data_IF_742361516676
#
_entry.id   IF_742361516676
#
_cell.length_a   1.000
_cell.length_b   1.000
_cell.length_c   1.000
_cell.angle_alpha   90.00
_cell.angle_beta   90.00
_cell.angle_gamma   90.00
#
_symmetry.space_group_name_H-M   'P 1'
#
loop_
_entity.id
_entity.type
_entity.pdbx_description
1 polymer ?
#
# COMPACT_ATOMS: atom_id res chain seq x y z
N UNK A 1 7.03 6.31 -11.40
CA UNK A 1 5.56 6.75 -10.06
C UNK A 1 6.00 5.83 -8.77
N UNK A 2 6.18 6.33 -7.90
CA UNK A 2 6.12 5.43 -6.65
C UNK A 2 4.99 4.81 -6.21
N UNK A 3 4.88 3.13 -6.14
CA UNK A 3 3.45 2.90 -4.81
C UNK A 3 3.93 2.32 -3.86
N UNK A 4 3.48 2.85 -2.43
CA UNK A 4 3.51 2.53 -1.36
C UNK A 4 2.25 1.84 -0.85
N UNK A 5 2.79 0.73 0.07
CA UNK A 5 1.54 -0.94 0.01
C UNK A 5 2.13 -1.40 1.40
N UNK A 6 1.34 -1.00 2.30
CA UNK A 6 1.64 -1.50 3.76
C UNK A 6 1.95 -3.11 3.93
N UNK A 7 1.09 -3.97 2.96
CA UNK A 7 1.52 -5.14 2.12
C UNK A 7 1.75 -5.68 1.20
N UNK A 8 2.20 -6.91 0.65
CA UNK A 8 2.73 -7.64 -0.22
C UNK A 8 1.82 -8.54 -0.41
N UNK A 9 1.21 -8.97 -1.61
CA UNK A 9 1.07 -10.59 -1.82
C UNK A 9 1.95 -11.37 -2.83
N UNK A 10 2.96 -12.14 -2.08
CA UNK A 10 3.39 -13.11 -2.64
C UNK A 10 2.77 -14.27 -3.78
N UNK A 11 3.18 -14.28 -5.16
CA UNK A 11 3.04 -15.50 -5.81
C UNK A 11 1.98 -16.83 -5.01
N UNK A 12 2.74 -17.37 -3.92
CA UNK A 12 2.28 -18.11 -3.13
C UNK A 12 1.26 -18.01 -1.96
N UNK A 13 0.54 -17.02 -2.63
CA UNK A 13 -0.74 -16.40 -1.57
C UNK A 13 -0.36 -16.03 -0.13
N UNK A 14 1.09 -15.90 0.06
CA UNK A 14 0.80 -15.54 1.44
C UNK A 14 1.08 -13.94 1.44
N UNK A 15 0.81 -13.17 2.67
CA UNK A 15 0.72 -11.65 2.73
C UNK A 15 1.88 -11.82 3.23
N UNK A 16 3.22 -10.54 3.26
CA UNK A 16 4.10 -10.21 3.73
C UNK A 16 3.75 -8.49 3.99
N UNK A 17 3.82 -8.78 5.23
CA UNK A 17 3.28 -7.57 5.97
C UNK A 17 4.69 -6.46 6.46
N UNK A 18 5.01 -4.81 6.16
CA UNK A 18 6.11 -4.53 6.22
C UNK A 18 6.78 -4.24 7.28
N UNK A 19 5.86 -4.12 8.22
CA UNK A 19 6.22 -4.14 9.86
C UNK A 19 6.83 -5.93 10.53
N UNK A 20 6.65 -6.08 9.87
CA UNK A 20 6.99 -7.50 9.95
C UNK A 20 8.92 -7.45 9.64
N UNK A 21 9.24 -6.75 8.33
CA UNK A 21 10.45 -6.62 8.15
C UNK A 21 11.11 -5.14 8.74
N UNK A 22 10.62 -4.88 9.70
CA UNK A 22 10.89 -3.67 10.27
C UNK A 22 10.71 -2.25 9.34
N UNK A 23 9.55 -2.41 8.29
CA UNK A 23 9.46 -1.48 7.53
C UNK A 23 7.78 -0.66 7.55
N UNK A 24 7.45 0.65 7.91
CA UNK A 24 6.17 1.03 7.45
C UNK A 24 5.47 0.67 6.41
N UNK A 25 6.04 0.64 5.29
CA UNK A 25 5.21 0.56 3.95
C UNK A 25 6.71 0.15 2.56
N UNK A 26 6.18 -1.24 1.76
CA UNK A 26 6.68 -1.17 0.53
C UNK A 26 6.49 0.00 -0.24
N UNK A 27 7.78 0.44 -0.99
CA UNK A 27 7.40 1.01 -2.26
C UNK A 27 7.83 0.64 -2.97
N UNK A 28 7.62 0.61 -4.53
CA UNK A 28 7.88 0.07 -5.63
C UNK A 28 8.04 1.32 -6.90
N UNK A 29 9.20 1.36 -7.46
CA UNK A 29 8.80 1.71 -8.58
C UNK A 29 8.20 1.38 -10.06
N UNK A 30 7.54 1.69 -10.18
CA UNK A 30 6.52 1.50 -11.53
C UNK A 30 6.09 2.57 -12.49
N UNK A 31 6.21 1.82 -13.72
CA UNK A 31 6.08 2.87 -15.40
C UNK A 31 4.35 3.40 -14.97
N UNK A 32 4.32 4.19 -15.54
CA UNK A 32 2.70 4.69 -15.57
C UNK A 32 1.42 3.75 -15.98
N UNK A 33 1.89 2.83 -17.04
CA UNK A 33 0.87 1.94 -17.45
C UNK A 33 0.04 1.32 -16.12
N UNK A 34 1.55 0.91 -15.27
CA UNK A 34 1.51 -0.17 -14.07
C UNK A 34 0.76 0.81 -12.98
N UNK A 35 0.77 1.56 -12.62
CA UNK A 35 0.42 3.01 -11.63
C UNK A 35 -1.35 3.30 -11.93
N UNK A 36 -1.37 3.17 -13.32
CA UNK A 36 -2.81 3.35 -13.87
C UNK A 36 -3.67 2.39 -13.48
N UNK A 37 -3.17 0.99 -13.72
CA UNK A 37 -3.96 -0.25 -13.53
C UNK A 37 -4.01 -0.54 -11.88
N UNK A 38 -3.37 -0.27 -11.24
CA UNK A 38 -3.06 0.39 -9.46
C UNK A 38 -4.22 0.95 -9.10
N UNK A 39 -4.71 2.17 -9.45
CA UNK A 39 -5.53 3.42 -8.98
C UNK A 39 -6.71 2.44 -9.64
N UNK A 40 -7.32 2.14 -11.03
CA UNK A 40 -8.79 1.52 -10.99
C UNK A 40 -8.80 0.26 -10.34
N UNK A 41 -7.74 -0.40 -9.80
CA UNK A 41 -8.09 -1.66 -9.18
C UNK A 41 -8.37 -0.98 -7.47
N UNK A 42 -8.13 0.16 -7.06
CA UNK A 42 -7.67 0.77 -6.05
C UNK A 42 -9.31 1.37 -5.68
N UNK A 43 -9.46 2.15 -6.80
CA UNK A 43 -11.61 2.95 -6.99
C UNK A 43 -12.24 1.36 -6.88
N UNK A 44 -12.44 0.55 -7.27
CA UNK A 44 -13.20 -0.83 -7.30
C UNK A 44 -13.08 -0.90 -5.65
N UNK A 45 -12.05 -1.21 -5.34
CA UNK A 45 -12.32 -1.49 -3.62
C UNK A 45 -12.56 -0.62 -2.74
N UNK A 46 -12.50 0.72 -2.63
CA UNK A 46 -12.96 1.83 -1.77
C UNK A 46 -14.42 1.97 -1.70
N UNK A 47 -14.59 1.65 -3.13
CA UNK A 47 -16.30 1.77 -2.94
C UNK A 47 -17.17 0.55 -2.22
N UNK A 48 -16.44 -0.53 -1.88
CA UNK A 48 -17.07 -1.89 -0.60
C UNK A 48 -16.34 -1.45 0.61
N UNK A 49 -15.20 -0.78 0.80
CA UNK A 49 -14.77 -0.20 2.24
C UNK A 49 -14.80 0.72 2.63
N UNK A 50 -15.64 1.71 2.60
CA UNK A 50 -16.54 3.07 3.38
C UNK A 50 -16.79 2.42 4.50
N UNK A 51 -16.67 1.22 5.60
CA UNK A 51 -16.99 0.98 6.91
C UNK A 51 -15.80 0.76 7.68
N UNK A 52 -14.62 0.89 7.33
CA UNK A 52 -13.20 0.57 8.07
C UNK A 52 -12.42 1.97 8.41
N UNK A 53 -12.65 2.88 9.28
CA UNK A 53 -12.05 3.23 10.11
C UNK A 53 -10.78 3.98 9.80
N UNK A 54 -10.42 5.18 9.89
CA UNK A 54 -9.68 6.15 10.28
C UNK A 54 -9.00 5.89 11.20
N UNK A 55 -7.64 5.76 11.55
CA UNK A 55 -6.88 5.96 12.55
C UNK A 55 -5.41 6.01 12.05
N UNK A 56 -4.35 6.98 12.35
CA UNK A 56 -2.93 7.19 12.67
C UNK A 56 -2.51 6.81 12.26
N UNK A 57 -1.27 7.18 12.15
CA UNK A 57 0.13 8.50 13.08
C UNK A 57 1.51 8.74 11.84
N UNK A 58 1.38 9.67 11.60
CA UNK A 58 2.30 11.26 12.17
C UNK A 58 3.49 10.94 11.99
N UNK A 59 4.11 11.89 10.98
CA UNK A 59 5.46 12.23 10.30
C UNK A 59 6.22 12.47 11.80
N UNK A 60 7.68 12.56 11.04
CA UNK A 60 8.62 12.73 12.38
C UNK A 60 9.98 12.52 12.08
N UNK A 61 10.55 13.86 11.18
CA UNK A 61 11.79 14.29 10.71
C UNK A 61 12.35 14.45 12.25
N UNK A 62 13.97 14.18 12.69
CA UNK A 62 14.89 14.71 13.55
C UNK A 62 15.74 13.50 13.29
N UNK A 63 17.06 13.98 12.84
CA UNK A 63 17.74 15.09 13.20
C UNK A 63 19.10 15.21 12.10
#
# INVERSE_FOLDING_TARGET
>A
MLVCTPYITLKNGQKLYAHEKGLEVFCFEVSEEQHKKYLEKKDKRNSKSSNITKDKVKDKDTE
#
